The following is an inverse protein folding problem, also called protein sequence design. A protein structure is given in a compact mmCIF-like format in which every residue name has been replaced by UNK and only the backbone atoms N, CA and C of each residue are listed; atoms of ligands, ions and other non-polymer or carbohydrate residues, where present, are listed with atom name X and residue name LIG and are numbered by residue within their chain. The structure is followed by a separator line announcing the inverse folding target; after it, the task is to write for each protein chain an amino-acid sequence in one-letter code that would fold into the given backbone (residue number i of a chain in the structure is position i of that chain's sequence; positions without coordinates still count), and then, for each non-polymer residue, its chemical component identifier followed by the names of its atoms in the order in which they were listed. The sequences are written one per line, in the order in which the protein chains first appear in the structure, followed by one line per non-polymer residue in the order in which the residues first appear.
data_IF_890522134805
#
_entry.id   IF_890522134805
#
_cell.length_a   1.000
_cell.length_b   1.000
_cell.length_c   1.000
_cell.angle_alpha   90.00
_cell.angle_beta   90.00
_cell.angle_gamma   90.00
#
_symmetry.space_group_name_H-M   'P 1'
#
loop_
_entity.id
_entity.type
_entity.pdbx_description
1 polymer ?
#
# COMPACT_ATOMS: atom_id res chain seq x y z
N UNK A 1 39.04 40.14 45.80
CA UNK A 1 38.54 39.63 44.51
C UNK A 1 36.85 39.92 44.16
N UNK A 2 36.82 40.62 43.53
CA UNK A 2 35.34 41.39 43.05
C UNK A 2 34.78 39.90 41.92
N UNK A 3 34.09 38.77 42.47
CA UNK A 3 33.31 38.08 41.68
C UNK A 3 32.25 38.81 40.41
N UNK A 4 32.85 38.47 39.01
CA UNK A 4 31.60 39.22 38.37
C UNK A 4 30.57 37.98 37.64
N UNK A 5 29.39 38.44 38.65
CA UNK A 5 28.20 37.71 38.10
C UNK A 5 27.77 37.60 36.83
N UNK A 6 27.71 36.99 36.17
CA UNK A 6 26.94 37.40 34.54
C UNK A 6 26.19 36.80 34.76
N UNK A 7 24.99 38.12 34.95
CA UNK A 7 22.85 37.82 35.00
C UNK A 7 22.82 37.40 33.65
N UNK A 8 22.64 36.01 33.35
CA UNK A 8 22.14 35.70 32.11
C UNK A 8 20.42 35.80 32.34
N UNK A 9 20.54 37.03 31.73
CA UNK A 9 18.87 36.99 31.34
C UNK A 9 18.16 35.72 30.53
N UNK A 10 17.51 34.55 30.98
CA UNK A 10 16.63 33.98 30.38
C UNK A 10 15.53 34.57 29.95
N UNK A 11 15.72 34.68 28.54
CA UNK A 11 14.18 34.86 27.77
C UNK A 11 13.84 33.48 27.57
N UNK A 12 12.18 34.01 28.38
CA UNK A 12 11.32 33.05 28.38
C UNK A 12 10.60 33.66 27.28
N UNK A 13 9.64 32.16 26.68
CA UNK A 13 8.59 32.63 25.65
C UNK A 13 7.56 33.30 25.96
N UNK A 14 6.93 34.53 25.35
CA UNK A 14 5.33 34.67 25.86
C UNK A 14 4.43 33.82 25.86
N UNK A 15 2.84 33.86 26.57
CA UNK A 15 1.98 32.80 26.53
C UNK A 15 1.87 33.23 25.34
N UNK A 16 1.67 34.72 24.73
CA UNK A 16 0.99 34.93 23.67
C UNK A 16 1.78 34.46 22.29
N UNK A 17 2.82 34.56 22.02
CA UNK A 17 3.74 33.64 21.16
C UNK A 17 3.36 32.68 21.04
N UNK A 18 3.55 31.62 22.11
CA UNK A 18 2.76 30.21 22.26
C UNK A 18 1.31 29.94 21.60
N UNK A 19 0.36 30.58 21.84
CA UNK A 19 -0.61 30.96 22.00
C UNK A 19 -1.28 30.94 20.44
N UNK A 20 -0.69 32.21 19.70
CA UNK A 20 -0.52 32.63 18.32
C UNK A 20 -0.18 31.50 16.92
N UNK A 21 0.85 30.73 17.71
CA UNK A 21 1.66 29.67 16.86
C UNK A 21 0.43 28.04 17.05
N UNK A 22 -0.16 27.96 18.04
CA UNK A 22 -0.81 26.66 18.27
C UNK A 22 -2.14 27.44 17.47
N UNK A 23 -2.88 28.47 17.62
CA UNK A 23 -3.93 28.98 16.49
C UNK A 23 -3.68 29.04 15.20
N UNK A 24 -2.72 29.16 14.26
CA UNK A 24 -2.31 29.14 12.99
C UNK A 24 -2.15 27.63 13.01
N UNK A 25 -1.31 26.50 13.68
CA UNK A 25 -1.16 25.24 13.57
C UNK A 25 -2.99 24.92 13.23
N UNK A 26 -3.52 24.92 14.04
CA UNK A 26 -4.93 24.38 14.15
C UNK A 26 -5.90 24.94 12.96
N UNK A 27 -5.42 26.19 12.72
CA UNK A 27 -6.27 26.28 11.25
C UNK A 27 -5.59 25.55 10.10
N UNK A 28 -4.01 25.92 9.96
CA UNK A 28 -3.66 24.53 8.86
C UNK A 28 -4.33 23.33 8.66
N UNK A 29 -3.91 22.68 10.06
CA UNK A 29 -4.87 21.60 10.44
C UNK A 29 -6.29 20.94 10.01
N UNK A 30 -6.87 22.17 10.33
CA UNK A 30 -8.39 21.95 9.96
C UNK A 30 -8.54 21.69 8.34
N UNK A 31 -8.06 22.78 7.29
CA UNK A 31 -7.81 22.22 6.19
C UNK A 31 -7.29 21.09 5.61
N UNK A 32 -5.92 20.23 6.18
CA UNK A 32 -5.46 19.54 5.56
C UNK A 32 -6.05 18.21 6.02
N UNK A 33 -6.36 17.50 7.00
CA UNK A 33 -7.31 16.30 7.85
C UNK A 33 -8.22 15.96 6.85
N UNK A 34 -9.44 16.87 6.26
CA UNK A 34 -10.24 16.16 5.04
C UNK A 34 -9.89 16.15 4.08
N UNK A 35 -9.02 16.77 3.29
CA UNK A 35 -8.43 16.15 2.40
C UNK A 35 -7.29 14.73 2.48
N UNK A 36 -7.11 14.45 3.14
CA UNK A 36 -6.16 13.20 3.48
C UNK A 36 -6.89 12.29 3.57
N UNK A 37 -8.12 12.57 3.87
CA UNK A 37 -8.73 11.17 4.09
C UNK A 37 -9.40 10.36 2.75
N UNK A 38 -9.83 11.36 1.93
CA UNK A 38 -9.92 10.98 0.63
C UNK A 38 -8.83 10.73 -0.61
N UNK A 39 -7.87 11.20 -0.12
CA UNK A 39 -6.23 10.37 -0.43
C UNK A 39 -6.22 8.85 -0.02
N UNK A 40 -6.55 8.68 1.21
CA UNK A 40 -6.16 7.26 1.10
C UNK A 40 -6.88 6.24 0.45
N UNK A 41 -8.13 6.63 0.72
CA UNK A 41 -9.15 5.68 -0.12
C UNK A 41 -8.65 5.72 -1.67
N UNK A 42 -8.44 6.91 -2.04
CA UNK A 42 -7.71 6.66 -3.60
C UNK A 42 -6.58 5.42 -3.57
N UNK A 43 -5.83 5.90 -2.42
CA UNK A 43 -4.76 5.07 -2.74
C UNK A 43 -4.49 3.76 -2.42
N UNK A 44 -5.40 3.21 -1.83
CA UNK A 44 -5.92 1.66 -1.64
C UNK A 44 -6.16 0.94 -2.71
N UNK A 45 -7.16 1.92 -3.36
CA UNK A 45 -7.62 1.38 -4.58
C UNK A 45 -6.73 1.59 -5.68
N UNK A 46 -5.14 2.56 -6.24
CA UNK A 46 -4.43 2.12 -6.25
C UNK A 46 -3.47 0.93 -6.30
N UNK A 47 -3.07 0.94 -5.03
CA UNK A 47 -2.79 -0.27 -4.15
C UNK A 47 -3.32 -1.63 -4.74
N UNK A 48 -4.34 -1.53 -4.83
CA UNK A 48 -5.31 -3.20 -5.11
C UNK A 48 -5.19 -3.43 -6.39
N UNK A 49 -5.57 -2.01 -7.56
CA UNK A 49 -5.26 -2.29 -8.91
C UNK A 49 -3.82 -2.77 -9.69
N UNK A 50 -2.67 -1.97 -8.63
CA UNK A 50 -1.21 -2.40 -8.94
C UNK A 50 -0.87 -3.87 -8.18
N UNK A 51 -1.40 -4.54 -7.45
CA UNK A 51 -1.50 -6.22 -6.81
C UNK A 51 -1.76 -6.93 -8.67
N UNK A 52 -2.92 -6.74 -8.16
CA UNK A 52 -3.76 -7.03 -9.53
C UNK A 52 -2.82 -7.30 -10.56
N UNK A 53 -2.88 -6.06 -11.15
CA UNK A 53 -1.89 -6.05 -12.33
C UNK A 53 -0.48 -6.49 -12.12
N UNK A 54 -0.08 -6.51 -11.21
CA UNK A 54 1.68 -7.25 -10.94
C UNK A 54 1.40 -9.02 -11.15
N UNK A 55 0.29 -9.36 -10.31
CA UNK A 55 -0.33 -10.84 -10.48
C UNK A 55 -0.48 -11.04 -11.77
N UNK A 56 -1.04 -10.29 -12.83
CA UNK A 56 -1.57 -10.50 -14.42
C UNK A 56 -0.76 -10.95 -14.65
N UNK A 57 0.27 -10.30 -14.64
CA UNK A 57 1.93 -10.21 -15.43
C UNK A 57 2.90 -11.23 -15.38
N UNK A 58 2.91 -11.71 -13.62
CA UNK A 58 3.17 -13.04 -13.17
C UNK A 58 2.86 -14.23 -14.25
N UNK A 59 1.54 -14.00 -14.09
CA UNK A 59 0.99 -15.42 -14.31
C UNK A 59 0.69 -15.50 -15.36
N UNK A 60 1.30 -14.32 -16.07
CA UNK A 60 1.09 -14.57 -17.82
C UNK A 60 2.68 -14.44 -18.33
N UNK A 61 3.46 -14.40 -17.59
CA UNK A 61 4.91 -14.62 -17.65
C UNK A 61 4.72 -16.48 -17.77
N UNK A 62 4.35 -16.90 -16.47
CA UNK A 62 4.23 -18.73 -16.51
C UNK A 62 3.72 -19.10 -17.57
N UNK A 63 2.39 -18.33 -17.67
CA UNK A 63 1.47 -19.19 -18.99
C UNK A 63 2.26 -19.05 -20.35
N UNK A 64 3.12 -17.95 -20.78
CA UNK A 64 4.45 -18.11 -21.78
C UNK A 64 5.00 -19.58 -21.68
N UNK A 65 5.96 -19.59 -20.46
CA UNK A 65 6.95 -20.51 -20.21
C UNK A 65 6.29 -22.05 -20.09
N UNK A 66 4.98 -21.86 -19.93
CA UNK A 66 3.90 -23.74 -19.37
C UNK A 66 3.23 -23.76 -20.68
N UNK A 67 3.92 -23.76 -21.88
CA UNK A 67 3.20 -23.91 -22.94
C UNK A 67 1.83 -23.39 -23.39
N UNK A 68 1.65 -22.14 -22.54
CA UNK A 68 0.22 -21.56 -22.87
C UNK A 68 -0.94 -22.20 -22.05
N UNK A 69 -0.31 -22.92 -20.80
CA UNK A 69 -1.08 -23.05 -20.04
C UNK A 69 -0.86 -22.50 -18.53
N UNK A 70 -1.98 -22.06 -17.47
CA UNK A 70 -2.19 -21.66 -16.16
C UNK A 70 -1.67 -22.72 -15.49
N UNK A 71 -0.51 -22.95 -14.72
CA UNK A 71 -0.38 -23.83 -13.58
C UNK A 71 -0.10 -23.60 -12.24
N UNK A 72 -0.79 -23.90 -11.18
CA UNK A 72 -0.99 -22.79 -10.22
C UNK A 72 0.51 -23.10 -9.60
N UNK A 73 0.88 -23.76 -9.35
CA UNK A 73 2.65 -23.78 -8.47
C UNK A 73 3.60 -22.90 -9.43
N UNK A 74 3.99 -22.69 -11.06
CA UNK A 74 4.65 -22.38 -11.70
C UNK A 74 4.35 -20.40 -11.25
N UNK A 75 3.24 -20.58 -10.97
CA UNK A 75 2.13 -19.04 -11.03
C UNK A 75 2.47 -18.68 -9.40
N UNK A 76 2.63 -19.25 -8.60
CA UNK A 76 3.17 -19.18 -7.34
C UNK A 76 4.31 -18.68 -7.34
N UNK A 77 5.25 -19.16 -7.91
CA UNK A 77 7.14 -19.02 -8.13
C UNK A 77 6.84 -17.81 -8.55
N UNK A 78 6.49 -17.74 -9.69
CA UNK A 78 6.47 -16.05 -10.32
C UNK A 78 5.74 -15.05 -9.80
N UNK A 79 4.89 -15.29 -9.10
CA UNK A 79 4.42 -13.86 -8.26
C UNK A 79 5.43 -13.75 -6.84
N UNK A 80 6.22 -14.75 -6.42
CA UNK A 80 7.31 -14.31 -5.26
C UNK A 80 8.30 -13.84 -6.00
N UNK A 81 9.50 -14.13 -6.84
CA UNK A 81 10.05 -13.90 -7.25
C UNK A 81 10.07 -12.39 -8.24
N UNK A 82 8.88 -12.27 -9.32
CA UNK A 82 8.69 -11.26 -9.66
C UNK A 82 7.89 -10.11 -9.17
N UNK A 83 7.24 -10.05 -8.20
CA UNK A 83 6.48 -9.50 -7.82
C UNK A 83 6.95 -9.07 -5.76
N UNK A 84 7.11 -8.05 -5.24
CA UNK A 84 7.70 -7.66 -4.11
C UNK A 84 6.36 -7.68 -3.11
N UNK A 85 5.44 -8.44 -4.08
CA UNK A 85 3.82 -9.31 -2.61
C UNK A 85 4.86 -10.35 -2.39
N UNK A 86 6.01 -10.85 -2.21
CA UNK A 86 6.11 -11.55 -0.75
C UNK A 86 5.57 -11.63 -0.19
N UNK A 87 4.35 -12.77 0.46
CA UNK A 87 3.45 -13.03 1.48
C UNK A 87 3.92 -12.50 2.76
N UNK A 88 3.71 -11.19 3.23
CA UNK A 88 4.00 -9.95 4.27
C UNK A 88 2.60 -10.89 4.67
N UNK A 89 3.13 -11.66 6.32
CA UNK A 89 2.50 -11.92 7.31
C UNK A 89 0.98 -11.41 7.27
N UNK A 90 -0.40 -12.19 6.67
CA UNK A 90 -1.53 -11.61 6.24
C UNK A 90 -2.07 -11.54 4.60
N UNK A 91 -1.08 -11.72 3.74
CA UNK A 91 -0.85 -12.13 2.30
C UNK A 91 -1.68 -13.74 1.93
N UNK A 92 -2.48 -14.28 2.26
CA UNK A 92 -2.78 -15.82 1.82
C UNK A 92 -2.76 -15.96 0.26
N UNK A 93 -1.81 -16.18 -0.31
CA UNK A 93 -2.36 -16.24 -2.10
C UNK A 93 -2.51 -17.30 -2.35
N UNK A 94 -3.73 -17.98 -2.50
CA UNK A 94 -4.30 -19.29 -3.27
C UNK A 94 -4.09 -19.31 -4.78
N UNK A 95 -3.68 -19.68 -5.18
CA UNK A 95 -3.73 -19.49 -6.83
C UNK A 95 -4.70 -21.10 -6.85
N UNK A 96 -5.69 -21.32 -7.81
CA UNK A 96 -6.12 -21.91 -8.52
C UNK A 96 -6.26 -22.22 -9.67
N UNK A 97 -5.63 -22.82 -10.29
CA UNK A 97 -5.37 -22.38 -12.30
C UNK A 97 -6.35 -23.83 -12.96
N UNK A 98 -6.94 -23.63 -13.85
CA UNK A 98 -7.12 -24.38 -15.29
C UNK A 98 -6.91 -24.07 -16.05
N UNK A 99 -7.06 -25.21 -17.42
CA UNK A 99 -5.56 -24.82 -18.65
C UNK A 99 -6.20 -23.15 -19.61
N UNK A 100 -7.26 -22.71 -19.37
CA UNK A 100 -7.75 -21.50 -20.04
C UNK A 100 -7.60 -20.52 -18.76
N UNK A 101 -8.00 -20.77 -17.25
CA UNK A 101 -7.97 -19.50 -16.59
C UNK A 101 -7.25 -19.88 -14.92
N UNK A 102 -6.77 -18.73 -14.56
CA UNK A 102 -6.29 -18.93 -13.03
C UNK A 102 -7.02 -18.15 -12.16
N UNK A 103 -6.98 -18.54 -11.32
CA UNK A 103 -8.03 -17.18 -9.93
C UNK A 103 -6.97 -17.20 -8.91
N UNK A 104 -5.98 -15.93 -9.12
CA UNK A 104 -5.29 -15.79 -7.61
C UNK A 104 -6.05 -14.82 -6.63
N UNK A 105 -6.36 -15.80 -5.76
CA UNK A 105 -6.68 -14.68 -4.13
C UNK A 105 -5.11 -13.63 -3.55
N UNK A 106 -5.87 -13.03 -2.66
CA UNK A 106 -4.67 -11.77 -2.60
C UNK A 106 -5.38 -11.08 -1.08
N UNK A 107 -4.58 -10.84 0.08
CA UNK A 107 -5.53 -10.35 1.00
C UNK A 107 -4.84 -8.85 1.26
N UNK A 108 -5.51 -7.70 1.43
CA UNK A 108 -4.66 -6.37 1.74
C UNK A 108 -5.61 -5.99 3.08
N UNK A 109 -5.11 -5.86 4.36
CA UNK A 109 -5.53 -5.31 5.13
C UNK A 109 -6.77 -5.60 5.51
N UNK A 110 -7.05 -7.27 5.87
CA UNK A 110 -7.82 -7.96 6.18
C UNK A 110 -9.34 -8.26 5.04
N UNK A 111 -9.12 -7.45 4.14
CA UNK A 111 -9.96 -7.49 2.82
C UNK A 111 -9.18 -8.56 1.53
N UNK A 112 -10.50 -9.45 1.19
CA UNK A 112 -9.59 -10.61 0.27
C UNK A 112 -10.35 -10.01 -0.92
N UNK A 113 -9.29 -10.58 -1.84
CA UNK A 113 -9.67 -9.90 -3.29
C UNK A 113 -9.38 -11.07 -4.25
N UNK A 114 -10.00 -11.74 -5.22
CA UNK A 114 -9.89 -12.62 -5.94
C UNK A 114 -9.30 -11.60 -7.42
N UNK A 115 -7.91 -12.32 -8.08
CA UNK A 115 -7.89 -12.00 -9.19
C UNK A 115 -8.26 -13.04 -10.52
N UNK A 116 -8.97 -12.50 -11.18
CA UNK A 116 -9.42 -13.52 -12.30
C UNK A 116 -8.43 -13.12 -13.74
N UNK A 117 -7.69 -14.29 -13.88
CA UNK A 117 -6.92 -13.59 -15.13
C UNK A 117 -7.30 -15.12 -16.32
N UNK A 118 -7.76 -14.42 -17.86
CA UNK A 118 -7.82 -15.76 -18.47
C UNK A 118 -7.09 -15.26 -19.94
N UNK A 119 -7.69 -15.94 -21.14
CA UNK A 119 -6.31 -15.43 -22.38
C UNK A 119 -7.40 -13.95 -22.59
N UNK A 120 -7.87 -13.19 -22.15
CA UNK A 120 -9.14 -12.28 -22.59
C UNK A 120 -8.02 -10.67 -21.72
N UNK A 121 -7.92 -10.96 -20.51
CA UNK A 121 -7.03 -10.40 -19.60
C UNK A 121 -7.46 -10.61 -18.19
N UNK A 122 -7.73 -9.70 -17.75
CA UNK A 122 -7.58 -9.93 -15.93
C UNK A 122 -9.13 -8.93 -15.16
N UNK A 123 -9.57 -9.30 -14.27
CA UNK A 123 -10.57 -8.78 -13.62
C UNK A 123 -10.20 -9.29 -12.01
N UNK A 124 -10.77 -7.91 -11.24
CA UNK A 124 -10.39 -8.23 -9.96
C UNK A 124 -11.83 -7.91 -9.07
N UNK A 125 -12.13 -9.10 -8.07
CA UNK A 125 -13.46 -8.43 -7.30
C UNK A 125 -13.14 -9.12 -6.04
N UNK A 126 -13.47 -8.17 -4.86
CA UNK A 126 -13.79 -8.21 -3.38
C UNK A 126 -14.76 -10.10 -2.95
N UNK A 127 -14.22 -10.24 -2.44
CA UNK A 127 -14.32 -11.80 -1.78
C UNK A 127 -15.79 -11.48 -0.57
#
# INVERSE_FOLDING_TARGET
MKKHCINSSKKGFTIIELLTVMSIIFILMGLIIPKLNGYRGKAEKLKIENYARQIYIAAMASYGENNGKFIADAIKNDINDLTSITVKEGVNTKVVAANDSATVTFTIEGVTYDVVIDNNGYSYKEQ
#
